data_IF_675571877667
#
_entry.id   IF_675571877667
#
_cell.length_a   1.000
_cell.length_b   1.000
_cell.length_c   1.000
_cell.angle_alpha   90.00
_cell.angle_beta   90.00
_cell.angle_gamma   90.00
#
_symmetry.space_group_name_H-M   'P 1'
#
loop_
_entity.id
_entity.type
_entity.pdbx_description
1 polymer ?
#
# COMPACT_ATOMS: atom_id res chain seq x y z
N UNK A 1 9.15 5.61 -0.27
CA UNK A 1 8.33 6.66 -0.77
C UNK A 1 8.69 7.64 -1.96
N UNK A 2 10.15 7.81 -2.26
CA UNK A 2 10.72 8.94 -2.69
C UNK A 2 11.94 8.38 -3.45
N UNK A 3 12.55 7.21 -3.27
CA UNK A 3 13.67 6.59 -4.46
C UNK A 3 13.21 6.59 -6.06
N UNK A 4 12.04 6.69 -6.90
CA UNK A 4 11.86 7.02 -8.19
C UNK A 4 11.88 8.29 -8.21
N UNK A 5 11.44 9.51 -7.24
CA UNK A 5 11.71 10.86 -7.84
C UNK A 5 12.91 11.59 -7.20
N UNK A 6 13.92 10.67 -6.32
CA UNK A 6 15.20 10.81 -6.44
C UNK A 6 16.21 10.56 -7.18
N UNK A 7 16.02 8.82 -7.47
CA UNK A 7 17.04 8.38 -8.28
C UNK A 7 16.48 7.50 -9.74
N UNK A 8 15.42 7.27 -9.95
CA UNK A 8 14.92 6.96 -10.79
C UNK A 8 14.56 5.42 -10.97
N UNK A 9 14.80 5.00 -9.75
CA UNK A 9 14.28 3.84 -9.29
C UNK A 9 13.35 3.21 -8.52
N UNK A 10 12.39 2.68 -9.68
CA UNK A 10 11.22 1.91 -9.63
C UNK A 10 11.30 0.16 -8.52
N UNK A 11 10.09 0.76 -8.26
CA UNK A 11 9.50 -0.73 -7.11
C UNK A 11 8.03 -1.10 -6.97
N UNK A 12 8.08 -2.24 -7.26
CA UNK A 12 7.32 -2.70 -7.14
C UNK A 12 6.64 -3.60 -5.88
N UNK A 13 7.41 -3.11 -4.62
CA UNK A 13 6.96 -4.01 -3.27
C UNK A 13 5.42 -3.60 -3.08
N UNK A 14 4.64 -4.91 -2.71
CA UNK A 14 3.80 -4.86 -2.03
C UNK A 14 3.97 -4.89 -0.28
N UNK A 15 3.37 -3.86 0.72
CA UNK A 15 3.19 -4.22 1.98
C UNK A 15 1.84 -4.65 2.51
N UNK A 16 1.85 -5.92 3.21
CA UNK A 16 0.30 -6.26 3.56
C UNK A 16 0.32 -6.15 5.01
N UNK A 17 -0.17 -4.54 5.40
CA UNK A 17 -0.29 -4.70 6.95
C UNK A 17 -1.92 -4.87 7.75
N UNK A 18 -1.75 -6.12 8.39
CA UNK A 18 -3.05 -6.38 9.18
C UNK A 18 -3.63 -4.84 10.09
N UNK A 19 -4.62 -4.75 9.74
CA UNK A 19 -5.36 -3.41 10.57
C UNK A 19 -6.79 -4.20 10.36
N UNK A 20 -7.00 -3.62 11.95
CA UNK A 20 -8.49 -3.76 12.51
C UNK A 20 -8.99 -3.46 14.13
N UNK A 21 -9.58 -2.81 14.23
CA UNK A 21 -10.45 -1.70 15.98
C UNK A 21 -10.94 -3.72 16.54
N UNK A 22 -10.06 -4.65 17.21
CA UNK A 22 -11.09 -5.89 17.67
C UNK A 22 -10.66 -6.16 18.79
N UNK A 23 -10.21 -4.92 19.72
CA UNK A 23 -9.94 -5.42 21.28
C UNK A 23 -8.19 -6.31 21.77
N UNK A 24 -7.51 -5.87 20.87
CA UNK A 24 -6.51 -6.43 21.05
C UNK A 24 -5.33 -5.43 21.44
N UNK A 25 -5.87 -4.00 21.88
CA UNK A 25 -4.65 -3.32 22.41
C UNK A 25 -4.27 -2.61 21.32
N UNK A 26 -3.51 -1.17 21.52
CA UNK A 26 -2.99 -0.37 20.48
C UNK A 26 -1.79 -0.62 19.64
N UNK A 27 -1.36 -1.44 19.69
CA UNK A 27 -0.32 -2.14 19.04
C UNK A 27 -0.26 -3.50 18.14
N UNK A 28 -1.75 -3.84 18.35
CA UNK A 28 -2.17 -4.44 17.28
C UNK A 28 -3.63 -4.09 16.79
N UNK A 29 -3.87 -3.02 16.61
CA UNK A 29 -4.95 -2.23 15.72
C UNK A 29 -4.80 -1.33 14.59
N UNK A 30 -3.61 -1.07 14.28
CA UNK A 30 -3.70 -0.25 13.28
C UNK A 30 -2.53 -0.10 12.90
N UNK A 31 -2.23 -0.45 11.35
CA UNK A 31 -1.49 -0.06 10.45
C UNK A 31 -1.00 1.16 9.70
N UNK A 32 -1.84 2.55 10.67
CA UNK A 32 -1.31 3.95 10.67
C UNK A 32 -1.47 4.06 8.64
N UNK A 33 -3.04 4.13 8.76
CA UNK A 33 -2.81 4.23 6.88
C UNK A 33 -2.68 5.84 7.22
N UNK A 34 -3.10 6.34 7.59
CA UNK A 34 -2.78 7.91 7.85
C UNK A 34 -1.42 8.74 7.88
N UNK A 35 -0.32 7.68 7.71
CA UNK A 35 1.11 7.94 7.59
C UNK A 35 1.44 7.57 6.41
N UNK A 36 1.04 6.69 5.87
CA UNK A 36 0.90 6.57 4.22
C UNK A 36 0.62 7.38 3.26
N UNK A 37 -1.07 8.11 3.50
CA UNK A 37 -1.64 8.81 2.85
C UNK A 37 -0.41 9.70 3.00
N UNK A 38 -0.15 10.64 4.25
CA UNK A 38 0.85 11.40 4.32
C UNK A 38 1.63 11.81 3.40
N UNK A 39 2.56 10.82 3.24
CA UNK A 39 3.41 10.24 2.16
C UNK A 39 3.20 10.05 0.69
N UNK A 40 1.42 10.20 0.47
CA UNK A 40 1.56 9.89 -1.43
C UNK A 40 1.68 11.37 -1.57
N UNK A 41 2.31 11.21 -2.72
CA UNK A 41 2.68 12.69 -3.54
C UNK A 41 2.90 12.56 -4.64
N UNK A 42 2.61 12.54 -5.57
CA UNK A 42 2.76 12.44 -7.20
C UNK A 42 2.75 11.09 -7.56
N UNK A 43 1.68 10.33 -7.32
CA UNK A 43 1.23 8.86 -7.61
C UNK A 43 2.63 7.88 -7.46
N UNK A 44 3.53 8.33 -6.29
CA UNK A 44 4.69 7.89 -5.61
C UNK A 44 4.22 6.33 -5.23
N UNK A 45 2.95 6.17 -4.53
CA UNK A 45 2.71 4.69 -4.36
C UNK A 45 1.24 4.53 -4.07
N UNK A 46 0.55 3.43 -4.52
CA UNK A 46 -1.07 3.39 -4.03
C UNK A 46 -1.22 2.69 -2.57
N UNK A 47 -2.23 2.62 -2.12
CA UNK A 47 -2.82 2.61 -0.63
C UNK A 47 -4.34 2.27 -0.71
N UNK A 48 -4.42 1.02 -0.65
CA UNK A 48 -5.51 0.41 -0.90
C UNK A 48 -6.09 -0.42 0.74
N UNK A 49 -7.62 -0.43 1.03
CA UNK A 49 -7.94 -1.28 1.81
C UNK A 49 -9.21 -1.73 1.36
N UNK A 50 -8.84 -3.30 0.77
CA UNK A 50 -9.67 -4.10 0.27
C UNK A 50 -10.82 -4.46 1.12
N UNK A 51 -12.19 -4.61 0.75
CA UNK A 51 -13.37 -5.32 1.81
C UNK A 51 -13.55 -6.64 1.01
N UNK A 52 -13.45 -6.96 0.26
CA UNK A 52 -13.71 -8.53 -0.73
C UNK A 52 -12.70 -8.84 -1.17
N UNK A 53 -12.54 -10.27 -0.96
CA UNK A 53 -11.52 -10.78 -1.74
C UNK A 53 -11.08 -11.07 -2.97
N UNK A 54 -12.61 -10.56 -4.11
CA UNK A 54 -12.15 -10.33 -5.28
C UNK A 54 -11.20 -9.01 -5.52
N UNK A 55 -11.59 -8.05 -4.86
CA UNK A 55 -11.04 -6.87 -5.05
C UNK A 55 -9.27 -6.95 -4.72
N UNK A 56 -9.28 -7.70 -3.33
CA UNK A 56 -8.02 -7.82 -2.98
C UNK A 56 -6.78 -8.59 -4.25
N UNK A 57 -7.37 -9.95 -4.28
CA UNK A 57 -7.38 -10.73 -5.96
C UNK A 57 -6.75 -9.98 -7.16
N UNK A 58 -8.08 -8.73 -7.42
CA UNK A 58 -7.72 -8.06 -8.50
C UNK A 58 -6.71 -6.95 -8.70
N UNK A 59 -6.49 -6.64 -7.00
CA UNK A 59 -5.16 -5.66 -6.72
C UNK A 59 -4.05 -5.94 -6.97
N UNK A 60 -4.06 -7.53 -6.18
CA UNK A 60 -2.32 -8.05 -6.29
C UNK A 60 -2.00 -8.18 -7.90
N UNK A 61 -3.26 -9.09 -8.86
CA UNK A 61 -2.82 -8.96 -10.19
C UNK A 61 -2.76 -7.78 -11.22
N UNK A 62 -3.04 -6.73 -10.56
CA UNK A 62 -3.07 -5.76 -10.97
C UNK A 62 -1.34 -4.73 -11.26
N UNK A 63 -1.48 -4.73 -9.29
CA UNK A 63 0.36 -4.63 -9.24
C UNK A 63 1.37 -5.51 -10.23
N UNK A 64 1.09 -6.42 -10.68
CA UNK A 64 2.00 -7.41 -11.36
C UNK A 64 2.03 -7.20 -12.35
N UNK A 65 0.89 -6.71 -13.69
CA UNK A 65 0.70 -6.00 -14.39
C UNK A 65 0.66 -4.99 -14.75
N UNK A 66 0.90 -3.58 -13.77
CA UNK A 66 0.68 -2.26 -14.10
C UNK A 66 2.57 -1.99 -14.44
N UNK A 67 2.52 -1.57 -15.68
CA UNK A 67 3.66 -0.94 -16.61
C UNK A 67 4.60 -0.04 -15.26
N UNK A 68 3.52 0.87 -14.72
CA UNK A 68 4.24 1.85 -13.93
C UNK A 68 4.73 0.57 -12.43
N UNK A 69 5.90 0.30 -12.13
CA UNK A 69 6.12 -0.49 -11.03
C UNK A 69 6.18 0.59 -9.56
N UNK A 70 5.06 0.71 -9.17
CA UNK A 70 4.94 1.06 -8.12
C UNK A 70 4.85 0.73 -6.57
N UNK A 71 5.21 1.49 -5.57
CA UNK A 71 4.82 0.69 -4.59
C UNK A 71 3.53 0.58 -4.13
#
# INVERSE_FOLDING_TARGET
SSAEQKWGQTSGVTLLLPHGYEGQGPDHSSARPERFLQMCAQDNMTVAMPTLPSNYFHLLRWQVHNPHHKP
#
